data_IF_372012597099
#
_entry.id   IF_372012597099
#
_cell.length_a   1.000
_cell.length_b   1.000
_cell.length_c   1.000
_cell.angle_alpha   90.00
_cell.angle_beta   90.00
_cell.angle_gamma   90.00
#
_symmetry.space_group_name_H-M   'P 1'
#
loop_
_entity.id
_entity.type
_entity.pdbx_description
1 polymer ?
#
# COMPACT_ATOMS: atom_id res chain seq x y z
N UNK A 1 -20.45 22.52 -1.56
CA UNK A 1 -19.14 21.55 -0.70
C UNK A 1 -19.50 20.34 -0.89
N UNK A 2 -19.18 19.11 -1.80
CA UNK A 2 -20.17 17.84 -1.81
C UNK A 2 -18.99 16.97 -1.64
N UNK A 3 -19.08 16.37 -0.33
CA UNK A 3 -18.14 15.35 0.30
C UNK A 3 -18.46 13.91 -0.82
N UNK A 4 -19.61 14.00 -1.44
CA UNK A 4 -19.65 12.54 -2.69
C UNK A 4 -18.87 12.98 -3.98
N UNK A 5 -18.56 14.10 -4.07
CA UNK A 5 -18.05 14.34 -5.91
C UNK A 5 -16.73 13.75 -5.38
N UNK A 6 -16.04 13.98 -4.26
CA UNK A 6 -14.38 13.42 -4.25
C UNK A 6 -13.75 12.39 -4.09
N UNK A 7 -15.18 11.31 -4.07
CA UNK A 7 -14.81 10.05 -4.18
C UNK A 7 -14.83 9.33 -5.36
N UNK A 8 -14.56 10.74 -6.83
CA UNK A 8 -14.32 10.32 -8.30
C UNK A 8 -12.42 10.07 -7.72
N UNK A 9 -12.38 9.19 -7.54
CA UNK A 9 -11.12 8.54 -7.77
C UNK A 9 -10.60 8.74 -9.24
N UNK A 10 -10.29 10.10 -9.56
CA UNK A 10 -9.39 10.81 -10.38
C UNK A 10 -7.81 9.93 -10.51
N UNK A 11 -7.53 9.69 -11.75
CA UNK A 11 -6.28 8.49 -11.90
C UNK A 11 -5.50 9.13 -11.40
N UNK A 12 -4.69 10.31 -10.84
CA UNK A 12 -3.86 10.62 -9.77
C UNK A 12 -3.88 10.26 -8.14
N UNK A 13 -5.01 9.19 -7.69
CA UNK A 13 -5.14 8.77 -6.52
C UNK A 13 -3.94 7.16 -6.39
N UNK A 14 -3.83 6.18 -7.66
CA UNK A 14 -3.02 5.12 -7.37
C UNK A 14 -1.80 5.36 -7.97
N UNK A 15 -0.81 6.39 -8.29
CA UNK A 15 0.35 6.31 -8.75
C UNK A 15 1.29 7.39 -8.97
N UNK A 16 2.13 7.77 -8.50
CA UNK A 16 3.21 8.69 -8.69
C UNK A 16 4.55 7.45 -9.65
N UNK A 17 4.77 8.45 -10.55
CA UNK A 17 6.26 7.80 -11.40
C UNK A 17 7.10 8.25 -10.80
N UNK A 18 8.32 6.67 -10.68
CA UNK A 18 9.23 7.11 -9.64
C UNK A 18 10.38 7.95 -10.79
N UNK A 19 10.31 8.35 -11.77
CA UNK A 19 11.05 8.99 -12.42
C UNK A 19 10.98 10.64 -12.37
N UNK A 20 9.70 11.18 -11.76
CA UNK A 20 9.32 12.21 -11.12
C UNK A 20 9.72 12.54 -9.15
N UNK A 21 9.83 11.26 -9.02
CA UNK A 21 10.44 11.33 -7.53
C UNK A 21 11.53 12.00 -7.12
N UNK A 22 12.07 12.52 -6.68
CA UNK A 22 13.60 13.24 -6.64
C UNK A 22 14.67 12.04 -5.92
N UNK A 23 14.26 11.18 -5.28
CA UNK A 23 14.92 10.37 -4.17
C UNK A 23 15.59 9.48 -5.31
N UNK A 24 13.57 8.49 -5.25
CA UNK A 24 13.98 6.79 -6.26
C UNK A 24 14.39 7.62 -7.84
N UNK A 25 14.16 8.29 -8.39
CA UNK A 25 14.67 8.62 -9.99
C UNK A 25 16.13 8.53 -9.71
N UNK A 26 16.78 8.68 -8.81
CA UNK A 26 18.41 8.96 -8.77
C UNK A 26 18.83 7.26 -8.43
N UNK A 27 17.65 6.49 -8.42
CA UNK A 27 18.25 5.00 -7.71
C UNK A 27 18.08 4.01 -9.35
N UNK A 28 19.47 4.04 -9.98
CA UNK A 28 19.96 3.85 -10.94
C UNK A 28 19.29 2.28 -11.11
N UNK A 29 19.02 1.41 -10.16
CA UNK A 29 18.29 0.07 -9.98
C UNK A 29 16.86 -0.12 -10.29
N UNK A 30 16.21 1.47 -10.12
CA UNK A 30 15.01 1.25 -10.23
C UNK A 30 14.71 2.10 -12.05
N UNK A 31 15.37 3.49 -11.88
CA UNK A 31 15.54 4.04 -13.02
C UNK A 31 16.03 3.69 -14.27
N UNK A 32 15.79 2.64 -14.55
CA UNK A 32 16.37 2.39 -16.48
C UNK A 32 15.45 2.85 -17.20
N UNK A 33 16.36 2.81 -18.49
CA UNK A 33 15.72 3.99 -19.84
C UNK A 33 14.44 3.09 -20.23
N UNK A 34 14.15 2.28 -20.24
CA UNK A 34 13.49 0.81 -20.77
C UNK A 34 12.44 0.49 -19.97
N UNK A 35 12.18 0.66 -18.55
CA UNK A 35 10.86 0.31 -17.85
C UNK A 35 10.68 1.74 -16.90
N UNK A 36 9.48 2.09 -17.26
CA UNK A 36 8.64 3.26 -16.28
C UNK A 36 8.60 2.60 -14.77
N UNK A 37 9.22 3.00 -13.23
CA UNK A 37 8.25 2.25 -12.54
C UNK A 37 7.67 3.31 -11.73
N UNK A 38 6.35 2.73 -11.25
CA UNK A 38 5.29 3.59 -10.99
C UNK A 38 5.45 2.93 -9.37
N UNK A 39 4.87 3.71 -8.78
CA UNK A 39 4.27 3.63 -6.51
C UNK A 39 3.39 4.55 -6.40
N UNK A 40 2.65 3.60 -5.25
CA UNK A 40 1.03 4.33 -4.76
C UNK A 40 1.68 5.47 -3.77
N UNK A 41 1.40 6.57 -4.78
CA UNK A 41 1.01 8.04 -4.81
C UNK A 41 1.14 8.66 -3.03
N UNK A 42 -0.33 7.89 -2.29
CA UNK A 42 -0.31 8.38 -0.84
C UNK A 42 1.02 7.72 0.49
N UNK A 43 1.60 5.86 -0.20
CA UNK A 43 2.49 5.30 0.25
C UNK A 43 3.81 6.32 0.74
N UNK A 44 3.95 6.66 -1.23
CA UNK A 44 5.12 7.50 -1.05
C UNK A 44 5.51 8.76 -0.42
N UNK A 45 4.32 9.33 -0.41
CA UNK A 45 4.01 10.50 0.34
C UNK A 45 4.40 10.22 1.84
N UNK A 46 3.69 9.23 2.55
CA UNK A 46 4.23 8.90 4.05
C UNK A 46 5.13 8.59 4.37
N UNK A 47 6.02 7.51 3.37
CA UNK A 47 7.13 7.26 3.45
C UNK A 47 8.47 8.54 4.04
N UNK A 48 7.94 9.31 2.71
CA UNK A 48 8.74 10.43 2.65
C UNK A 48 8.93 11.35 3.90
N UNK A 49 7.65 11.69 4.14
CA UNK A 49 7.01 12.14 5.62
C UNK A 49 8.03 11.32 7.16
N UNK A 50 7.71 10.10 6.98
CA UNK A 50 8.77 9.33 7.91
C UNK A 50 9.90 9.80 8.00
N UNK A 51 10.93 9.65 6.82
CA UNK A 51 11.83 9.83 6.09
C UNK A 51 12.42 11.21 6.62
N UNK A 52 12.01 12.32 6.38
CA UNK A 52 12.45 13.50 6.76
C UNK A 52 12.00 14.04 8.24
N UNK A 53 11.17 13.50 8.64
CA UNK A 53 10.95 13.24 10.37
C UNK A 53 12.23 12.73 10.85
N UNK A 54 12.92 11.40 10.34
CA UNK A 54 14.19 10.77 11.14
C UNK A 54 15.31 11.29 10.57
N UNK A 55 15.85 12.20 9.74
CA UNK A 55 16.81 13.41 9.04
C UNK A 55 16.39 14.53 10.01
N UNK A 56 15.46 14.88 10.03
CA UNK A 56 15.40 16.31 10.60
C UNK A 56 15.71 16.23 12.46
N UNK A 57 15.70 14.78 12.82
CA UNK A 57 16.04 14.71 14.46
C UNK A 57 17.37 14.03 14.24
N UNK A 58 18.39 14.06 13.31
CA UNK A 58 19.47 13.12 13.25
C UNK A 58 19.56 11.78 13.81
N UNK A 59 18.04 11.49 13.67
CA UNK A 59 17.86 9.54 14.18
C UNK A 59 18.87 8.40 13.13
N UNK A 60 18.66 8.56 11.75
CA UNK A 60 19.62 7.88 11.16
C UNK A 60 21.12 8.23 11.14
N UNK A 61 21.71 9.19 11.57
CA UNK A 61 22.68 9.45 11.68
C UNK A 61 23.34 8.92 13.36
N UNK A 62 22.67 9.15 14.20
CA UNK A 62 23.05 8.68 15.19
C UNK A 62 22.79 7.31 15.71
N UNK A 63 22.07 6.34 14.87
CA UNK A 63 21.93 5.20 14.87
C UNK A 63 23.26 4.72 14.01
N UNK A 64 23.90 5.01 13.01
CA UNK A 64 24.64 4.57 12.14
C UNK A 64 26.22 4.79 13.43
N UNK A 65 26.44 5.73 13.80
CA UNK A 65 27.37 5.90 14.91
C UNK A 65 27.28 5.52 15.89
N UNK A 66 26.16 4.65 16.30
CA UNK A 66 26.51 3.90 17.62
C UNK A 66 26.31 2.65 17.57
N UNK A 67 26.12 1.72 16.23
CA UNK A 67 25.30 0.48 15.84
C UNK A 67 25.57 0.44 14.32
N UNK A 68 27.27 0.52 14.22
CA UNK A 68 27.55 0.73 12.64
C UNK A 68 27.16 -0.59 12.12
N UNK A 69 27.73 -1.71 12.77
CA UNK A 69 27.39 -3.41 12.33
C UNK A 69 25.68 -3.77 12.10
N UNK A 70 24.52 -3.01 12.65
CA UNK A 70 23.40 -3.25 12.60
C UNK A 70 22.67 -3.11 11.33
N UNK A 71 22.03 -3.96 11.02
CA UNK A 71 20.87 -4.04 9.74
C UNK A 71 20.20 -3.13 10.33
N UNK A 72 19.51 -2.37 9.47
CA UNK A 72 18.08 -1.24 9.57
C UNK A 72 17.77 -1.99 9.45
N UNK A 73 15.81 -2.33 9.77
CA UNK A 73 14.96 -3.11 9.95
C UNK A 73 13.65 -2.14 9.85
N UNK A 74 12.81 -1.94 8.51
CA UNK A 74 11.52 -1.43 8.65
C UNK A 74 10.51 -2.60 8.45
N UNK A 75 9.38 -2.02 9.15
CA UNK A 75 8.25 -3.39 9.35
C UNK A 75 7.11 -2.45 9.03
N UNK A 76 5.88 -2.87 9.11
CA UNK A 76 4.65 -2.27 9.19
C UNK A 76 3.61 -3.59 8.68
N UNK A 77 2.36 -3.02 9.10
CA UNK A 77 1.40 -3.43 8.38
C UNK A 77 0.19 -3.29 7.43
N UNK A 78 -0.26 -3.17 7.15
CA UNK A 78 -1.48 -3.38 6.03
C UNK A 78 -0.91 -1.89 5.26
N UNK A 79 -1.75 -1.24 5.07
CA UNK A 79 -1.25 0.12 4.32
C UNK A 79 0.38 0.87 4.92
N UNK A 80 0.30 0.36 6.35
CA UNK A 80 1.67 0.59 7.23
C UNK A 80 2.77 -0.30 6.42
N UNK A 81 2.42 -1.44 6.00
CA UNK A 81 3.62 -2.04 5.42
C UNK A 81 3.96 -2.03 3.73
N UNK A 82 3.43 -1.20 2.89
CA UNK A 82 3.35 -0.33 1.82
C UNK A 82 4.21 0.54 1.93
N UNK A 83 3.83 1.49 3.07
CA UNK A 83 5.10 2.98 3.36
C UNK A 83 6.23 2.47 4.03
N UNK A 84 6.13 0.95 4.81
CA UNK A 84 7.47 0.55 5.30
C UNK A 84 8.66 0.01 4.05
N UNK A 85 7.68 -0.81 3.12
CA UNK A 85 8.43 -0.77 1.62
C UNK A 85 8.79 0.12 1.04
N UNK A 86 7.98 0.86 0.69
CA UNK A 86 8.70 2.28 -0.07
C UNK A 86 10.12 3.22 1.01
N UNK A 87 9.64 3.59 2.24
CA UNK A 87 10.63 4.00 2.77
C UNK A 87 12.32 3.21 3.01
N UNK A 88 11.73 1.91 3.07
CA UNK A 88 13.32 0.76 2.92
C UNK A 88 14.11 1.25 1.22
N UNK A 89 13.11 1.69 0.65
CA UNK A 89 13.70 1.75 -0.91
C UNK A 89 14.31 3.04 -1.00
N UNK A 90 13.77 4.14 -0.08
CA UNK A 90 14.34 5.05 0.04
C UNK A 90 15.75 5.86 1.00
N UNK A 91 15.53 4.47 2.20
CA UNK A 91 16.91 4.29 2.65
C UNK A 91 17.55 3.58 2.35
N UNK A 92 17.76 2.90 1.25
CA UNK A 92 18.61 1.13 0.46
C UNK A 92 20.24 2.25 0.29
N UNK A 93 19.94 3.95 -0.42
CA UNK A 93 20.61 4.62 -0.90
C UNK A 93 21.92 4.81 -0.14
N UNK A 94 21.44 5.23 1.63
CA UNK A 94 22.53 5.51 2.53
C UNK A 94 22.63 4.60 3.79
N UNK A 95 21.90 3.69 3.58
CA UNK A 95 21.44 2.25 4.88
C UNK A 95 21.86 0.87 4.33
N UNK A 96 23.33 0.05 4.34
CA UNK A 96 23.02 -1.21 4.54
C UNK A 96 24.28 -2.02 5.40
N UNK A 97 23.65 -2.96 5.89
CA UNK A 97 22.93 -3.44 5.25
C UNK A 97 21.22 -2.96 5.46
N UNK A 98 20.48 -3.28 5.22
CA UNK A 98 18.67 -2.87 5.63
C UNK A 98 17.76 -4.11 4.90
N UNK A 99 16.66 -4.45 5.85
CA UNK A 99 15.72 -5.13 5.20
C UNK A 99 14.43 -4.88 5.42
N UNK A 100 12.97 -4.80 4.89
CA UNK A 100 11.98 -4.95 5.27
C UNK A 100 10.74 -5.89 5.43
N UNK A 101 10.31 -6.24 6.62
CA UNK A 101 9.24 -6.80 6.91
C UNK A 101 7.75 -6.48 6.93
N UNK A 102 7.42 -6.77 5.59
CA UNK A 102 6.01 -6.44 5.34
C UNK A 102 4.88 -7.45 5.32
N UNK A 103 4.15 -7.01 6.00
CA UNK A 103 2.83 -7.94 6.66
C UNK A 103 1.63 -7.38 6.30
N UNK A 104 0.75 -8.18 5.55
CA UNK A 104 -0.05 -7.88 4.49
C UNK A 104 0.26 -6.75 3.80
N UNK A 105 1.19 -6.50 2.86
CA UNK A 105 1.10 -5.10 2.52
C UNK A 105 -0.18 -5.22 1.07
N UNK A 106 -0.35 -4.24 0.70
CA UNK A 106 -1.26 -4.26 -0.68
C UNK A 106 -0.69 -4.41 -1.53
N UNK A 107 -1.24 -4.91 -2.51
CA UNK A 107 -0.85 -5.32 -3.92
C UNK A 107 -0.44 -4.60 -4.81
N UNK A 108 -0.66 -3.13 -4.58
CA UNK A 108 -0.55 -1.52 -5.43
C UNK A 108 0.50 -0.76 -5.04
N UNK A 109 1.98 -1.17 -3.99
CA UNK A 109 3.16 -0.48 -3.60
C UNK A 109 4.02 0.10 -4.49
N UNK A 110 3.97 -1.14 -5.73
CA UNK A 110 5.27 -0.90 -7.08
C UNK A 110 4.77 -1.40 -7.84
N UNK A 111 4.98 -0.76 -9.15
CA UNK A 111 4.98 -1.38 -10.34
C UNK A 111 5.46 -2.94 -10.47
N UNK A 112 5.51 -3.55 -11.75
CA UNK A 112 5.84 -5.01 -11.78
C UNK A 112 7.58 -4.69 -12.27
N UNK A 113 7.98 -3.32 -13.01
CA UNK A 113 9.00 -2.96 -13.45
C UNK A 113 10.06 -2.74 -11.89
N UNK A 114 9.91 -2.15 -10.37
CA UNK A 114 10.51 -2.07 -9.92
C UNK A 114 10.55 -3.57 -8.97
N UNK A 115 9.85 -4.60 -9.34
CA UNK A 115 9.65 -6.01 -8.15
C UNK A 115 11.28 -6.36 -8.36
N UNK A 116 12.16 -6.74 -9.07
CA UNK A 116 13.27 -7.29 -8.78
C UNK A 116 14.24 -6.61 -8.18
N UNK A 117 14.35 -5.20 -7.66
CA UNK A 117 15.16 -4.94 -6.64
C UNK A 117 13.98 -4.58 -5.62
N UNK A 118 12.86 -4.33 -5.40
CA UNK A 118 11.95 -4.97 -4.54
C UNK A 118 12.10 -5.90 -3.34
N UNK A 119 12.52 -6.71 -4.39
CA UNK A 119 12.44 -8.64 -3.61
C UNK A 119 13.63 -8.42 -2.73
N UNK A 120 15.27 -7.96 -3.46
CA UNK A 120 16.48 -8.13 -2.82
C UNK A 120 16.34 -7.51 -0.97
N UNK A 121 15.21 -6.27 -0.62
CA UNK A 121 14.92 -6.30 0.34
C UNK A 121 13.48 -6.20 0.99
N UNK A 122 12.50 -6.74 0.56
CA UNK A 122 11.42 -6.67 1.43
C UNK A 122 11.10 -8.14 1.11
N UNK A 123 10.56 -8.46 2.37
CA UNK A 123 9.94 -9.77 2.71
C UNK A 123 8.39 -9.58 3.48
N UNK A 124 7.33 -10.13 2.51
CA UNK A 124 6.01 -9.92 2.61
C UNK A 124 5.58 -11.85 3.02
N UNK A 125 4.83 -10.87 4.21
CA UNK A 125 3.87 -12.28 5.20
C UNK A 125 2.69 -11.62 4.50
N UNK A 126 1.37 -12.36 4.96
CA UNK A 126 0.29 -12.49 3.94
C UNK A 126 -1.03 -13.77 4.87
N UNK A 127 -1.56 -13.71 5.34
CA UNK A 127 -2.17 -15.24 5.83
C UNK A 127 -4.12 -15.25 4.96
N UNK A 128 -3.80 -16.04 4.53
CA UNK A 128 -5.22 -16.95 3.94
C UNK A 128 -6.08 -16.23 3.05
N UNK A 129 -7.22 -15.54 3.71
CA UNK A 129 -7.96 -14.60 2.59
C UNK A 129 -8.06 -13.42 3.15
N UNK A 130 -6.58 -13.07 3.33
CA UNK A 130 -6.49 -11.12 3.36
C UNK A 130 -7.07 -10.58 2.01
N UNK A 131 -7.95 -9.62 2.37
CA UNK A 131 -8.06 -9.12 1.11
C UNK A 131 -7.13 -7.56 0.86
N UNK A 132 -6.00 -7.41 1.57
CA UNK A 132 -5.39 -6.48 1.51
C UNK A 132 -4.53 -6.26 0.43
N UNK A 133 -3.97 -7.50 0.48
CA UNK A 133 -2.36 -7.78 -0.92
C UNK A 133 -3.18 -7.98 -2.30
N UNK A 134 -4.73 -8.06 -2.05
CA UNK A 134 -5.54 -8.13 -3.63
C UNK A 134 -6.36 -7.07 -4.36
N UNK A 135 -6.34 -5.53 -3.07
CA UNK A 135 -6.61 -4.82 -3.40
C UNK A 135 -5.15 -4.37 -4.55
N UNK A 136 -6.26 -4.05 -5.86
CA UNK A 136 -5.29 -3.42 -6.71
C UNK A 136 -6.41 -2.24 -7.55
N UNK A 137 -6.22 -1.25 -8.04
CA UNK A 137 -6.80 -0.72 -8.61
C UNK A 137 -7.78 -1.22 -9.93
N UNK A 138 -7.52 -1.95 -10.33
CA UNK A 138 -8.42 -3.08 -11.17
C UNK A 138 -9.11 -3.82 -10.12
N UNK A 139 -9.29 -4.55 -9.00
CA UNK A 139 -9.81 -4.98 -7.94
C UNK A 139 -10.78 -4.21 -7.23
N UNK A 140 -10.43 -3.30 -7.14
CA UNK A 140 -10.92 -1.99 -6.93
C UNK A 140 -12.48 -1.01 -7.57
N UNK A 141 -11.92 -1.34 -9.04
CA UNK A 141 -12.88 -0.30 -9.90
C UNK A 141 -13.96 -1.64 -10.18
N UNK A 142 -13.36 -3.01 -10.17
CA UNK A 142 -14.43 -3.98 -10.34
C UNK A 142 -15.49 -4.05 -9.19
N UNK A 143 -14.98 -4.11 -7.97
CA UNK A 143 -15.83 -4.22 -6.97
C UNK A 143 -16.83 -2.87 -7.17
N UNK A 144 -16.03 -1.79 -7.47
CA UNK A 144 -17.41 -0.37 -7.79
C UNK A 144 -18.67 -0.68 -8.54
N UNK A 145 -17.85 -1.27 -9.57
CA UNK A 145 -18.85 -1.79 -10.64
C UNK A 145 -19.47 -2.43 -9.97
N UNK A 146 -19.44 -4.07 -9.54
CA UNK A 146 -20.08 -4.84 -8.85
C UNK A 146 -20.93 -4.89 -8.13
N UNK A 147 -20.99 -3.82 -7.06
CA UNK A 147 -21.71 -3.16 -6.27
C UNK A 147 -23.09 -2.13 -7.09
N UNK A 148 -22.47 -1.15 -7.90
CA UNK A 148 -23.51 -0.59 -8.23
C UNK A 148 -24.37 -0.91 -9.53
N UNK A 149 -23.92 -2.10 -9.94
CA UNK A 149 -24.73 -3.35 -10.84
C UNK A 149 -25.49 -3.66 -9.64
N UNK A 150 -25.26 -4.48 -8.49
CA UNK A 150 -25.65 -5.68 -7.91
C UNK A 150 -27.04 -4.22 -6.97
N UNK A 151 -26.84 -2.83 -6.81
CA UNK A 151 -27.67 -1.92 -6.15
C UNK A 151 -28.58 -1.39 -7.71
N UNK A 152 -28.24 -1.26 -8.88
CA UNK A 152 -29.21 -1.15 -9.77
C UNK A 152 -29.98 -2.51 -10.25
N UNK A 153 -29.67 -3.82 -9.87
CA UNK A 153 -30.59 -4.92 -10.19
C UNK A 153 -31.55 -5.10 -9.41
N UNK A 154 -30.72 -4.45 -8.02
CA UNK A 154 -31.93 -5.26 -6.60
C UNK A 154 -32.89 -4.45 -6.40
N UNK A 155 -34.03 -5.33 -6.34
CA UNK A 155 -35.76 -5.11 -5.82
C UNK A 155 -36.27 -4.36 -4.50
N UNK A 156 -34.68 -4.88 -3.43
CA UNK A 156 -34.57 -4.73 -2.19
C UNK A 156 -34.45 -3.14 -1.92
N UNK A 157 -35.48 -2.96 -1.15
CA UNK A 157 -34.76 -1.20 -1.07
C UNK A 157 -33.84 -0.84 0.10
N UNK A 158 -33.25 -0.05 -0.33
CA UNK A 158 -31.65 0.25 -0.15
C UNK A 158 -31.44 0.25 1.72
N UNK A 159 -32.39 0.67 2.59
CA UNK A 159 -32.26 0.63 4.20
C UNK A 159 -31.95 -1.42 4.40
N UNK A 160 -32.72 -1.76 3.34
CA UNK A 160 -32.99 -3.38 4.33
C UNK A 160 -31.63 -3.68 3.71
N UNK A 161 -31.02 -3.02 2.63
CA UNK A 161 -29.43 -3.89 2.52
C UNK A 161 -28.43 -3.45 3.38
N UNK A 162 -28.22 -1.92 3.66
CA UNK A 162 -27.29 -1.27 4.64
C UNK A 162 -27.71 -1.93 5.74
N UNK A 163 -28.94 -1.46 6.47
CA UNK A 163 -28.95 -2.69 7.80
C UNK A 163 -28.51 -4.07 7.67
N UNK A 164 -28.71 -4.51 7.27
CA UNK A 164 -28.23 -6.11 6.97
C UNK A 164 -26.73 -6.28 6.22
N UNK A 165 -26.21 -5.30 6.05
CA UNK A 165 -24.87 -5.19 5.69
C UNK A 165 -24.17 -4.78 6.89
N UNK A 166 -24.65 -3.83 8.18
CA UNK A 166 -24.31 -3.44 9.07
C UNK A 166 -24.38 -4.31 9.85
N UNK A 167 -25.60 -5.17 10.11
CA UNK A 167 -25.60 -6.48 11.07
C UNK A 167 -24.58 -7.73 10.85
N UNK A 168 -24.75 -7.73 9.51
CA UNK A 168 -23.58 -8.63 9.25
C UNK A 168 -22.05 -8.30 9.74
N UNK A 169 -21.62 -7.51 9.58
CA UNK A 169 -19.85 -6.37 9.39
C UNK A 169 -19.94 -6.69 11.05
N UNK A 170 -20.99 -6.40 11.89
CA UNK A 170 -20.63 -6.05 13.63
C UNK A 170 -21.01 -7.31 14.15
N UNK A 171 -21.97 -8.03 13.52
CA UNK A 171 -22.53 -9.21 14.43
C UNK A 171 -22.28 -11.11 13.88
N UNK A 172 -21.97 -10.70 12.35
CA UNK A 172 -21.41 -12.27 11.55
C UNK A 172 -20.34 -12.51 12.13
N UNK A 173 -19.96 -13.99 12.45
CA UNK A 173 -18.86 -14.42 12.48
C UNK A 173 -18.42 -15.22 11.27
N UNK A 174 -16.82 -15.09 11.08
CA UNK A 174 -16.23 -15.73 9.79
C UNK A 174 -16.78 -17.28 9.31
N UNK A 175 -17.17 -17.54 10.19
CA UNK A 175 -16.97 -19.74 10.32
C UNK A 175 -18.80 -19.77 10.44
N UNK A 176 -19.68 -19.28 9.85
CA UNK A 176 -20.85 -19.69 9.85
C UNK A 176 -21.43 -19.61 8.00
N UNK A 177 -21.72 -21.10 7.85
CA UNK A 177 -22.01 -21.30 6.09
C UNK A 177 -23.37 -20.49 6.36
N UNK A 178 -23.39 -19.77 4.89
CA UNK A 178 -25.07 -19.62 4.86
C UNK A 178 -25.70 -20.11 4.69
N UNK A 179 -26.70 -19.94 5.72
CA UNK A 179 -28.19 -20.42 5.49
C UNK A 179 -28.83 -19.89 4.04
N UNK A 180 -28.46 -20.46 3.52
CA UNK A 180 -29.12 -20.10 1.71
C UNK A 180 -30.45 -19.92 2.14
N UNK A 181 -31.54 -18.47 2.58
CA UNK A 181 -32.88 -18.70 2.08
C UNK A 181 -33.18 -17.64 1.27
#
# INVERSE_FOLDING_TARGET
MDAINDLSLDDEAFSIDVDQDPILCRDEKLDTPDKEVRVHCGMLRSARYVLEILRANRILEGLKMKYPDFTIVCCGHSLGAGVATLLTLLLKQSFSPIQCFAFSPPGCVISENGLEETQKFVFSVYIGDDIVPRLSYQTVCKLKYDVIMSLACSNSPKYKILLRGLYRLCFSHPWQPDQVL
#
